data_IF_753544889834
#
_entry.id   IF_753544889834
#
_cell.length_a   1.000
_cell.length_b   1.000
_cell.length_c   1.000
_cell.angle_alpha   90.00
_cell.angle_beta   90.00
_cell.angle_gamma   90.00
#
_symmetry.space_group_name_H-M   'P 1'
#
loop_
_entity.id
_entity.type
_entity.pdbx_description
1 polymer ?
#
# COMPACT_ATOMS: atom_id res chain seq x y z
N UNK A 1 2.88 4.91 -12.90
CA UNK A 1 3.12 4.82 -11.69
C UNK A 1 2.30 6.22 -11.05
N UNK A 2 1.55 6.10 -10.34
CA UNK A 2 0.86 7.52 -9.45
C UNK A 2 2.30 8.35 -9.15
N UNK A 3 2.31 9.70 -8.65
CA UNK A 3 3.08 10.46 -8.58
C UNK A 3 2.59 10.79 -6.77
N UNK A 4 1.54 10.15 -6.68
CA UNK A 4 1.17 10.07 -5.14
C UNK A 4 0.64 8.97 -4.69
N UNK A 5 0.69 8.64 -3.41
CA UNK A 5 0.20 7.22 -2.43
C UNK A 5 -1.03 7.57 -2.95
N UNK A 6 -1.76 6.62 -2.66
CA UNK A 6 -3.65 6.43 -2.47
C UNK A 6 -3.48 5.16 -1.54
N UNK A 7 -2.88 5.64 -0.54
CA UNK A 7 -2.68 4.51 0.95
C UNK A 7 -3.68 4.03 1.18
N UNK A 8 -5.26 5.13 1.37
CA UNK A 8 -6.31 4.57 1.73
C UNK A 8 -7.16 3.96 0.55
N UNK A 9 -6.82 3.71 -0.06
CA UNK A 9 -7.67 3.05 -1.54
C UNK A 9 -6.61 1.65 -1.30
N UNK A 10 -5.27 1.67 -1.63
CA UNK A 10 -5.05 0.31 -1.65
C UNK A 10 -5.29 -0.04 -0.41
N UNK A 11 -5.07 -0.35 0.97
CA UNK A 11 -5.77 -0.52 1.83
C UNK A 11 -6.97 -1.36 2.02
N UNK A 12 -7.87 0.04 1.55
CA UNK A 12 -9.26 -0.57 1.53
C UNK A 12 -9.56 -1.86 0.02
N UNK A 13 -8.55 -1.73 -1.05
CA UNK A 13 -8.53 -2.67 -1.68
C UNK A 13 -8.66 -3.90 -1.14
N UNK A 14 -7.31 -4.13 -0.81
CA UNK A 14 -6.61 -5.04 -0.37
C UNK A 14 -6.95 -5.95 0.65
N UNK A 15 -7.82 -4.91 1.62
CA UNK A 15 -8.43 -5.42 2.78
C UNK A 15 -9.78 -5.90 2.41
N UNK A 16 -10.53 -5.77 0.86
CA UNK A 16 -11.86 -6.24 0.39
C UNK A 16 -11.24 -7.82 -0.30
N UNK A 17 -10.47 -7.88 -1.06
CA UNK A 17 -9.35 -9.33 -1.60
C UNK A 17 -9.36 -10.13 -0.68
N UNK A 18 -8.87 -9.46 0.66
CA UNK A 18 -8.48 -10.92 1.47
C UNK A 18 -9.76 -10.66 2.67
N UNK A 19 -10.75 -10.41 2.39
CA UNK A 19 -12.00 -10.79 3.42
C UNK A 19 -11.93 -10.17 4.59
N UNK A 20 -11.30 -9.19 4.75
CA UNK A 20 -10.99 -8.42 6.27
C UNK A 20 -11.78 -7.27 6.49
N UNK A 21 -12.42 -7.56 7.62
CA UNK A 21 -12.92 -6.09 8.12
C UNK A 21 -12.35 -5.04 8.59
N UNK A 22 -13.13 -4.08 8.70
CA UNK A 22 -12.13 -3.04 9.30
C UNK A 22 -11.79 -3.08 11.18
N UNK A 23 -12.78 -4.12 11.74
CA UNK A 23 -12.91 -4.44 13.09
C UNK A 23 -12.06 -5.40 13.32
N UNK A 24 -11.12 -6.54 12.27
CA UNK A 24 -10.53 -7.22 12.37
C UNK A 24 -8.60 -6.56 12.89
N UNK A 25 -8.50 -5.26 12.51
CA UNK A 25 -7.52 -4.63 12.55
C UNK A 25 -7.56 -4.16 14.08
N UNK A 26 -8.53 -4.29 15.32
CA UNK A 26 -8.42 -4.11 16.03
C UNK A 26 -7.24 -4.23 17.44
N UNK A 27 -6.24 -5.56 16.70
CA UNK A 27 -5.24 -5.75 17.37
C UNK A 27 -4.12 -4.80 17.36
N UNK A 28 -4.45 -4.08 16.34
CA UNK A 28 -2.95 -3.11 16.09
C UNK A 28 -3.30 -1.51 16.10
N UNK A 29 -4.85 -1.68 15.79
CA UNK A 29 -5.74 -0.27 15.49
C UNK A 29 -7.17 -0.13 15.44
N UNK A 30 -7.70 1.20 16.13
CA UNK A 30 -9.14 1.28 15.90
C UNK A 30 -10.26 1.61 14.80
N UNK A 31 -10.67 0.32 14.38
CA UNK A 31 -11.84 0.32 13.21
C UNK A 31 -12.05 1.86 12.80
N UNK A 32 -11.98 3.15 13.73
CA UNK A 32 -11.91 4.30 13.66
C UNK A 32 -11.08 5.39 12.89
N UNK A 33 -9.90 4.98 13.30
CA UNK A 33 -8.65 4.59 12.36
C UNK A 33 -8.56 4.37 11.48
N UNK A 34 -8.55 2.99 10.95
CA UNK A 34 -8.51 2.36 9.48
C UNK A 34 -9.36 2.56 8.92
N UNK A 35 -10.92 3.23 9.36
CA UNK A 35 -11.57 4.19 8.44
C UNK A 35 -11.23 5.65 7.75
N UNK A 36 -10.87 6.53 8.63
CA UNK A 36 -10.21 7.62 8.59
C UNK A 36 -9.06 7.82 7.11
N UNK A 37 -8.20 6.33 7.31
CA UNK A 37 -6.96 6.07 6.23
C UNK A 37 -7.57 5.95 5.00
N UNK A 38 -8.49 4.79 5.14
CA UNK A 38 -9.42 4.66 4.02
C UNK A 38 -10.28 5.36 2.83
N UNK A 39 -10.48 6.63 3.92
CA UNK A 39 -11.16 7.38 3.29
C UNK A 39 -9.85 8.40 3.16
N UNK A 40 -9.06 8.46 3.46
CA UNK A 40 -8.20 9.07 2.88
C UNK A 40 -7.91 10.90 3.92
N UNK A 41 -8.28 10.80 5.20
CA UNK A 41 -8.34 11.77 6.23
C UNK A 41 -7.05 11.54 7.26
N UNK A 42 -5.64 10.56 6.64
CA UNK A 42 -4.95 10.62 7.18
C UNK A 42 -4.09 9.77 6.89
N UNK A 43 -3.14 9.93 6.92
CA UNK A 43 -1.86 9.26 6.22
C UNK A 43 -0.87 8.60 7.35
N UNK A 44 -1.01 7.42 7.63
CA UNK A 44 -0.67 6.10 8.06
C UNK A 44 1.09 6.72 8.26
N UNK A 45 1.70 6.45 9.37
CA UNK A 45 3.15 6.17 9.29
C UNK A 45 3.43 4.52 8.86
N UNK A 46 4.96 5.01 8.08
CA UNK A 46 5.29 3.60 8.03
C UNK A 46 5.23 2.28 9.05
N UNK A 47 5.76 2.63 10.08
CA UNK A 47 5.37 0.99 11.34
C UNK A 47 4.60 1.30 11.23
N UNK A 48 2.61 1.96 11.24
CA UNK A 48 1.51 1.63 10.83
C UNK A 48 1.11 0.79 9.80
N UNK A 49 2.12 1.03 9.07
CA UNK A 49 1.50 0.72 7.23
C UNK A 49 1.74 -1.22 7.93
N UNK A 50 3.32 -1.10 8.41
CA UNK A 50 3.79 -3.01 8.73
C UNK A 50 2.75 -3.26 9.31
N UNK A 51 2.50 -2.59 10.08
CA UNK A 51 0.44 -3.51 11.38
C UNK A 51 -0.32 -3.49 10.30
N UNK A 52 -0.72 -2.93 9.64
CA UNK A 52 -1.89 -2.87 8.59
C UNK A 52 -1.78 -4.03 8.15
N UNK A 53 -0.32 -3.73 7.07
CA UNK A 53 0.04 -4.93 6.51
C UNK A 53 -0.08 -6.66 7.11
N UNK A 54 0.91 -6.73 7.97
CA UNK A 54 0.76 -7.75 9.30
C UNK A 54 -0.83 -8.36 8.79
N UNK A 55 -1.86 -8.09 9.45
CA UNK A 55 -3.68 -7.82 10.03
C UNK A 55 -3.90 -8.73 8.31
N UNK A 56 -3.32 -8.05 7.23
CA UNK A 56 -4.03 -8.16 5.62
C UNK A 56 -2.73 -9.91 5.39
N UNK A 57 -2.37 -10.04 5.92
CA UNK A 57 -1.20 -11.32 5.95
C UNK A 57 -0.58 -10.84 4.27
N UNK A 58 -0.14 -10.02 4.40
CA UNK A 58 0.63 -9.47 3.35
C UNK A 58 2.34 -8.65 3.79
N UNK A 59 3.15 -8.45 2.69
CA UNK A 59 4.26 -7.35 3.04
C UNK A 59 3.98 -6.24 2.74
N UNK A 60 4.60 -5.12 3.64
CA UNK A 60 4.10 -3.62 3.79
C UNK A 60 4.51 -3.02 2.38
N UNK A 61 5.40 -3.72 1.39
CA UNK A 61 5.93 -3.39 0.39
C UNK A 61 4.90 -3.43 -0.78
N UNK A 62 3.98 -4.71 -0.28
CA UNK A 62 3.03 -4.96 -1.38
C UNK A 62 1.76 -3.94 -1.30
N UNK A 63 1.62 -3.21 0.35
CA UNK A 63 0.66 -2.68 0.60
C UNK A 63 1.04 -1.03 -0.08
N UNK A 64 2.25 -0.91 0.07
CA UNK A 64 3.10 0.58 -0.43
C UNK A 64 2.60 0.63 -2.03
N UNK A 65 3.07 -0.47 -2.69
CA UNK A 65 3.18 -0.89 -4.25
C UNK A 65 1.98 -0.64 -4.51
N UNK A 66 0.85 -1.43 -3.84
CA UNK A 66 -0.69 -0.67 -4.30
C UNK A 66 -1.32 0.60 -4.12
N UNK A 67 -0.64 1.46 -3.67
CA UNK A 67 -0.97 2.35 -3.06
C UNK A 67 -0.45 3.21 -4.11
N UNK A 68 0.41 2.81 -5.43
CA UNK A 68 1.13 3.40 -6.66
C UNK A 68 0.49 3.25 -7.79
N UNK A 69 -0.14 1.94 -7.61
CA UNK A 69 -0.67 0.99 -8.74
C UNK A 69 -1.74 2.26 -9.60
N UNK A 70 -1.58 2.93 -11.26
CA UNK A 70 -2.38 3.50 -11.96
C UNK A 70 -3.73 2.61 -11.65
N UNK A 71 -3.83 1.36 -12.00
CA UNK A 71 -4.73 0.79 -11.93
C UNK A 71 -4.78 -0.67 -11.64
N UNK A 72 -6.02 -1.81 -10.50
CA UNK A 72 -5.53 -2.57 -10.33
C UNK A 72 -5.53 -4.03 -11.27
N UNK A 73 -4.81 -3.92 -11.79
CA UNK A 73 -4.61 -5.70 -12.73
C UNK A 73 -3.22 -5.32 -12.83
N UNK A 74 -3.07 -6.50 -14.05
CA UNK A 74 -1.71 -7.36 -14.52
C UNK A 74 -0.84 -6.16 -15.08
N UNK A 75 -1.19 -5.33 -15.58
CA UNK A 75 -0.81 -4.10 -16.82
C UNK A 75 -0.61 -2.98 -16.11
N UNK A 76 -1.30 -2.64 -14.74
CA UNK A 76 -0.78 -1.56 -13.64
C UNK A 76 0.51 -2.29 -12.88
N UNK A 77 0.49 -3.29 -12.44
CA UNK A 77 1.10 -3.75 -11.28
C UNK A 77 2.24 -3.93 -12.48
N UNK A 78 2.88 -4.32 -13.66
CA UNK A 78 3.96 -4.19 -14.48
C UNK A 78 4.20 -3.06 -14.84
N UNK A 79 3.63 -2.11 -15.26
CA UNK A 79 4.10 -0.58 -15.48
C UNK A 79 4.89 -0.02 -13.86
N UNK A 80 4.30 -0.32 -13.15
CA UNK A 80 4.60 0.26 -11.49
C UNK A 80 5.84 -0.05 -10.93
N UNK A 81 5.93 -1.49 -11.24
CA UNK A 81 7.26 -2.16 -10.86
C UNK A 81 8.74 -2.68 -12.13
N UNK A 82 7.89 -1.59 -13.80
CA UNK A 82 9.15 -1.24 -14.61
C UNK A 82 9.58 0.12 -14.48
N UNK A 83 8.99 0.76 -14.10
CA UNK A 83 8.91 1.97 -13.67
C UNK A 83 10.62 1.93 -12.04
N UNK A 84 9.71 1.63 -11.25
CA UNK A 84 10.68 1.16 -10.19
C UNK A 84 11.92 0.98 -9.86
N UNK A 85 11.65 -0.78 -10.86
CA UNK A 85 12.99 -1.34 -11.02
C UNK A 85 14.28 -0.77 -12.22
N UNK A 86 13.40 0.31 -13.33
CA UNK A 86 14.72 1.10 -14.14
C UNK A 86 15.05 2.44 -13.15
N UNK A 87 14.45 2.92 -12.35
CA UNK A 87 14.95 4.22 -11.22
C UNK A 87 16.10 3.45 -10.22
N UNK A 88 15.34 2.25 -9.82
CA UNK A 88 16.71 2.01 -9.02
C UNK A 88 17.60 1.17 -9.34
N UNK A 89 17.83 0.77 -10.66
CA UNK A 89 19.33 0.34 -11.17
C UNK A 89 19.87 1.95 -11.65
N UNK A 90 19.01 2.53 -12.35
CA UNK A 90 19.87 3.72 -12.56
C UNK A 90 20.55 4.48 -11.30
N UNK A 91 19.56 4.42 -9.94
CA UNK A 91 20.22 5.34 -8.94
C UNK A 91 21.61 4.20 -8.22
N UNK A 92 21.51 2.91 -8.12
CA UNK A 92 22.09 2.28 -7.81
C UNK A 92 23.53 2.46 -8.81
N UNK A 93 23.82 2.52 -10.19
CA UNK A 93 24.91 2.48 -11.52
C UNK A 93 25.22 3.99 -10.67
N UNK A 94 24.59 4.84 -10.37
CA UNK A 94 25.52 6.73 -10.09
C UNK A 94 25.94 6.07 -8.92
N UNK A 95 25.46 5.68 -7.88
CA UNK A 95 26.10 5.52 -6.66
C UNK A 95 27.01 4.57 -6.69
N UNK A 96 27.81 3.94 -7.37
CA UNK A 96 29.08 3.51 -7.94
C UNK A 96 30.05 4.54 -8.22
#
# INVERSE_FOLDING_TARGET
MHSSARIGAALRMLRQAKGVSQEDFGVVSSRTYVSTVERGLKSPTLGKIEQLAEVLGVHPLTLIATAYLDEYNDNGVESALSDLRSELLTILEEAQ
#
